data_IF_258870883865
#
_entry.id   IF_258870883865
#
_cell.length_a   1.000
_cell.length_b   1.000
_cell.length_c   1.000
_cell.angle_alpha   90.00
_cell.angle_beta   90.00
_cell.angle_gamma   90.00
#
_symmetry.space_group_name_H-M   'P 1'
#
loop_
_entity.id
_entity.type
_entity.pdbx_description
1 polymer ?
#
# COMPACT_ATOMS: atom_id res chain seq x y z
N UNK A 1 -34.31 -24.60 -11.63
CA UNK A 1 -34.50 -23.86 -13.10
C UNK A 1 -34.95 -24.58 -13.64
N UNK A 2 -35.18 -25.97 -13.34
CA UNK A 2 -35.75 -27.00 -14.47
C UNK A 2 -35.08 -27.10 -15.78
N UNK A 3 -33.64 -26.79 -15.79
CA UNK A 3 -33.16 -27.80 -17.32
C UNK A 3 -32.45 -25.83 -17.67
N UNK A 4 -33.33 -24.80 -17.26
CA UNK A 4 -32.45 -23.31 -17.45
C UNK A 4 -31.42 -23.15 -17.58
N UNK A 5 -30.17 -22.91 -18.47
CA UNK A 5 -29.24 -22.69 -17.92
C UNK A 5 -29.10 -20.96 -17.54
N UNK A 6 -30.02 -20.21 -18.13
CA UNK A 6 -29.60 -19.27 -17.82
C UNK A 6 -30.18 -18.37 -16.80
N UNK A 7 -31.83 -19.06 -16.53
CA UNK A 7 -32.31 -19.09 -15.49
C UNK A 7 -31.08 -19.51 -13.66
N UNK A 8 -30.85 -20.84 -14.08
CA UNK A 8 -29.67 -21.41 -13.06
C UNK A 8 -28.86 -20.04 -13.01
N UNK A 9 -27.74 -19.32 -13.70
CA UNK A 9 -27.03 -18.55 -13.81
C UNK A 9 -27.63 -17.23 -13.40
N UNK A 10 -29.15 -16.76 -13.85
CA UNK A 10 -29.75 -15.48 -13.06
C UNK A 10 -30.00 -15.57 -11.66
N UNK A 11 -30.18 -16.95 -10.95
CA UNK A 11 -30.91 -17.61 -9.48
C UNK A 11 -29.35 -17.67 -8.95
N UNK A 12 -28.16 -17.80 -9.33
CA UNK A 12 -26.86 -18.20 -8.64
C UNK A 12 -25.99 -16.30 -8.30
N UNK A 13 -26.46 -15.87 -9.40
CA UNK A 13 -26.13 -14.27 -9.48
C UNK A 13 -26.53 -13.64 -8.09
N UNK A 14 -27.93 -13.95 -8.55
CA UNK A 14 -28.87 -12.91 -7.28
C UNK A 14 -28.41 -13.71 -5.52
N UNK A 15 -28.11 -14.78 -5.80
CA UNK A 15 -27.85 -15.54 -4.57
C UNK A 15 -26.67 -14.84 -4.07
N UNK A 16 -25.60 -14.92 -4.92
CA UNK A 16 -24.46 -14.66 -4.39
C UNK A 16 -24.09 -13.16 -3.87
N UNK A 17 -24.78 -12.17 -4.57
CA UNK A 17 -25.08 -10.52 -4.34
C UNK A 17 -26.24 -10.63 -2.74
N UNK A 18 -27.03 -10.67 -2.60
CA UNK A 18 -26.98 -11.20 -1.27
C UNK A 18 -26.91 -11.95 -0.39
N UNK A 19 -26.00 -13.26 -0.32
CA UNK A 19 -25.06 -13.40 0.40
C UNK A 19 -23.63 -12.50 0.56
N UNK A 20 -23.18 -11.89 -0.29
CA UNK A 20 -22.26 -10.51 -0.32
C UNK A 20 -22.72 -9.49 0.56
N UNK A 21 -23.66 -9.12 0.35
CA UNK A 21 -24.61 -7.78 1.33
C UNK A 21 -24.44 -7.97 2.75
N UNK A 22 -24.99 -9.64 2.78
CA UNK A 22 -25.40 -10.08 4.46
C UNK A 22 -23.88 -10.18 5.25
N UNK A 23 -22.85 -10.19 4.35
CA UNK A 23 -21.15 -10.06 5.10
C UNK A 23 -20.45 -9.12 4.99
N UNK A 24 -21.14 -7.78 4.25
CA UNK A 24 -20.78 -6.41 3.99
C UNK A 24 -20.03 -5.80 5.37
N UNK A 25 -20.83 -5.83 6.39
CA UNK A 25 -20.46 -5.33 7.68
C UNK A 25 -18.96 -5.63 8.38
N UNK A 26 -19.10 -7.56 8.28
CA UNK A 26 -17.74 -8.00 8.61
C UNK A 26 -16.45 -7.64 8.52
N UNK A 27 -15.52 -7.22 9.48
CA UNK A 27 -14.31 -6.68 9.28
C UNK A 27 -13.59 -7.69 8.42
N UNK A 28 -12.81 -7.13 7.81
CA UNK A 28 -12.20 -7.65 6.58
C UNK A 28 -10.68 -6.90 6.86
N UNK A 29 -10.03 -7.35 7.47
CA UNK A 29 -8.24 -6.96 7.84
C UNK A 29 -7.20 -7.36 7.17
N UNK A 30 -7.61 -8.72 6.91
CA UNK A 30 -6.54 -9.61 6.14
C UNK A 30 -6.22 -9.59 4.32
N UNK A 31 -5.78 -9.69 3.61
CA UNK A 31 -6.55 -10.31 2.78
C UNK A 31 -4.59 -10.07 1.69
N UNK A 32 -4.73 -9.37 0.43
CA UNK A 32 -3.66 -9.24 -0.39
C UNK A 32 -3.82 -8.09 -0.76
N UNK A 33 -2.00 -7.86 -1.33
CA UNK A 33 -1.39 -6.71 -2.14
C UNK A 33 -1.60 -7.20 -3.63
N UNK A 34 -1.13 -6.60 -4.38
CA UNK A 34 -0.21 -6.44 -5.56
C UNK A 34 0.16 -5.59 -6.34
N UNK A 35 0.90 -5.79 -7.08
CA UNK A 35 1.61 -4.64 -7.82
C UNK A 35 1.89 -5.08 -9.36
N UNK A 36 1.71 -4.33 -10.62
CA UNK A 36 2.19 -4.37 -11.88
C UNK A 36 2.28 -2.90 -12.35
N UNK A 37 3.72 -2.99 -13.52
CA UNK A 37 4.63 -1.98 -13.75
C UNK A 37 4.66 -1.89 -15.15
N UNK A 38 4.36 -1.08 -16.36
CA UNK A 38 4.52 -1.19 -17.64
C UNK A 38 6.32 -1.60 -17.66
N UNK A 39 6.60 -2.36 -18.96
CA UNK A 39 7.72 -2.65 -19.42
C UNK A 39 8.85 -1.35 -19.04
N UNK A 40 8.50 -0.61 -19.99
CA UNK A 40 9.34 1.10 -20.08
C UNK A 40 9.18 1.45 -19.17
N UNK A 41 8.26 0.90 -17.66
CA UNK A 41 8.54 2.02 -16.59
C UNK A 41 7.49 3.12 -16.36
N UNK A 42 7.01 3.68 -17.55
CA UNK A 42 5.63 4.91 -17.44
C UNK A 42 5.02 4.75 -16.39
N UNK A 43 4.36 3.59 -16.19
CA UNK A 43 3.45 3.69 -14.83
C UNK A 43 3.24 2.00 -14.20
N UNK A 44 2.71 2.59 -12.91
CA UNK A 44 2.68 1.28 -12.55
C UNK A 44 1.10 1.33 -11.59
N UNK A 45 0.70 0.24 -10.83
CA UNK A 45 -0.89 0.07 -10.38
C UNK A 45 -0.11 -0.94 -9.05
N UNK A 46 -0.71 -0.49 -7.94
CA UNK A 46 -0.75 -0.69 -6.48
C UNK A 46 -2.27 -1.28 -6.01
N UNK A 47 -2.84 -2.47 -5.94
CA UNK A 47 -4.21 -2.95 -5.26
C UNK A 47 -3.89 -3.05 -3.94
N UNK A 48 -5.15 -3.68 -2.90
CA UNK A 48 -5.45 -3.94 -1.59
C UNK A 48 -6.34 -4.73 -1.37
N UNK A 49 -6.60 -6.23 -1.81
CA UNK A 49 -7.72 -7.00 -1.32
C UNK A 49 -7.97 -7.26 -0.11
N UNK A 50 -8.97 -7.21 0.21
CA UNK A 50 -9.09 -7.50 1.59
C UNK A 50 -9.79 -9.22 1.81
N UNK A 51 -9.83 -9.94 3.10
CA UNK A 51 -10.90 -11.07 3.31
C UNK A 51 -10.64 -10.80 4.91
N UNK A 52 -11.41 -11.63 5.28
CA UNK A 52 -11.36 -11.91 7.01
C UNK A 52 -10.18 -12.25 7.97
N UNK A 53 -9.55 -13.84 7.09
CA UNK A 53 -8.49 -14.24 7.34
C UNK A 53 -7.69 -14.23 6.06
N UNK A 54 -5.99 -14.75 6.85
CA UNK A 54 -4.87 -14.87 6.08
C UNK A 54 -5.01 -16.42 5.04
N UNK A 55 -6.01 -17.16 5.90
CA UNK A 55 -6.40 -18.54 5.24
C UNK A 55 -7.00 -18.42 4.18
N UNK A 56 -8.39 -17.21 4.03
CA UNK A 56 -8.72 -17.17 3.00
C UNK A 56 -7.83 -16.58 1.56
N UNK A 57 -6.88 -15.53 1.71
CA UNK A 57 -6.50 -14.55 0.86
C UNK A 57 -5.21 -15.44 0.14
N UNK A 58 -4.55 -17.02 1.41
CA UNK A 58 -4.00 -17.87 0.14
C UNK A 58 -4.78 -18.69 -0.60
N UNK A 59 -6.32 -19.00 -1.04
CA UNK A 59 -7.23 -19.68 -1.26
C UNK A 59 -7.03 -19.43 -2.81
N UNK A 60 -6.61 -20.05 -3.65
CA UNK A 60 -6.47 -19.86 -5.18
C UNK A 60 -7.62 -18.93 -5.73
N UNK A 61 -8.82 -19.23 -5.36
CA UNK A 61 -9.71 -18.13 -6.15
C UNK A 61 -9.71 -16.93 -5.61
N UNK A 62 -9.04 -16.33 -4.65
CA UNK A 62 -9.12 -15.21 -3.75
C UNK A 62 -7.43 -14.74 -4.65
N UNK A 63 -6.46 -15.45 -4.74
CA UNK A 63 -5.33 -15.13 -5.41
C UNK A 63 -6.25 -14.64 -6.69
N UNK A 64 -6.33 -15.47 -7.96
CA UNK A 64 -6.85 -15.30 -9.26
C UNK A 64 -7.67 -13.96 -9.27
N UNK A 65 -8.55 -13.86 -8.62
CA UNK A 65 -9.89 -12.72 -8.02
C UNK A 65 -8.63 -11.31 -8.26
N UNK A 66 -7.38 -11.25 -7.31
CA UNK A 66 -6.45 -10.01 -6.74
C UNK A 66 -5.75 -9.92 -8.31
N UNK A 67 -5.61 -10.81 -8.84
CA UNK A 67 -4.88 -10.85 -10.13
C UNK A 67 -5.70 -10.37 -11.10
N UNK A 68 -6.72 -10.58 -11.20
CA UNK A 68 -7.65 -9.67 -12.53
C UNK A 68 -7.62 -8.82 -11.81
N UNK A 69 -8.48 -8.32 -10.49
CA UNK A 69 -8.24 -6.89 -9.90
C UNK A 69 -6.85 -5.84 -10.41
N UNK A 70 -5.51 -6.68 -10.30
CA UNK A 70 -4.55 -5.81 -10.75
C UNK A 70 -4.42 -5.68 -12.03
N UNK A 71 -4.46 -6.74 -12.94
CA UNK A 71 -5.04 -6.38 -14.15
C UNK A 71 -5.91 -5.76 -14.75
N UNK A 72 -6.61 -5.29 -14.29
CA UNK A 72 -7.89 -4.57 -14.96
C UNK A 72 -7.69 -2.82 -14.38
N UNK A 73 -7.22 -2.83 -13.01
CA UNK A 73 -6.67 -1.44 -13.18
C UNK A 73 -5.13 -0.81 -13.95
N UNK A 74 -4.52 -1.88 -14.10
CA UNK A 74 -3.33 -1.73 -14.89
C UNK A 74 -3.72 -1.38 -16.24
N UNK A 75 -4.88 -1.88 -16.81
CA UNK A 75 -5.14 -2.25 -18.46
C UNK A 75 -5.85 -0.58 -18.44
N UNK A 76 -6.68 -0.22 -17.50
CA UNK A 76 -7.75 1.12 -17.61
C UNK A 76 -6.91 2.18 -17.09
N UNK A 77 -5.97 2.51 -16.37
CA UNK A 77 -5.29 2.92 -15.39
C UNK A 77 -6.51 3.76 -14.26
N UNK A 78 -7.50 3.02 -13.86
CA UNK A 78 -8.42 3.50 -12.94
C UNK A 78 -7.92 3.31 -12.00
N UNK A 79 -7.57 4.32 -10.98
CA UNK A 79 -7.50 4.32 -9.50
C UNK A 79 -9.03 4.53 -8.45
N UNK A 80 -9.95 4.64 -9.37
CA UNK A 80 -11.99 4.33 -8.47
C UNK A 80 -12.18 3.26 -8.46
N UNK A 81 -12.09 2.64 -7.19
CA UNK A 81 -12.69 1.50 -6.92
C UNK A 81 -14.11 1.20 -7.38
N UNK A 82 -14.74 1.89 -6.61
CA UNK A 82 -16.22 2.27 -7.35
C UNK A 82 -16.47 1.98 -8.91
N UNK A 83 -15.49 2.40 -9.53
CA UNK A 83 -15.42 2.73 -11.48
C UNK A 83 -15.23 1.45 -11.64
N UNK A 84 -13.88 0.94 -11.35
CA UNK A 84 -13.67 -0.70 -11.71
C UNK A 84 -14.16 -1.58 -11.27
N UNK A 85 -14.86 -1.50 -10.43
CA UNK A 85 -15.79 -2.77 -9.60
C UNK A 85 -17.05 -2.74 -10.11
N UNK A 86 -17.72 -1.58 -11.25
CA UNK A 86 -19.06 -1.30 -11.73
C UNK A 86 -19.14 -2.67 -13.09
N UNK A 87 -19.62 -3.48 -12.78
CA UNK A 87 -19.94 -4.37 -13.79
C UNK A 87 -19.48 -6.07 -13.45
N UNK A 88 -18.48 -6.67 -14.39
CA UNK A 88 -18.48 -7.93 -14.28
C UNK A 88 -17.33 -8.21 -12.83
N UNK A 89 -16.52 -7.11 -12.56
CA UNK A 89 -15.33 -7.53 -11.09
C UNK A 89 -16.30 -7.71 -10.05
N UNK A 90 -17.11 -6.60 -9.83
CA UNK A 90 -18.32 -6.77 -8.87
C UNK A 90 -18.82 -7.97 -8.68
N UNK A 91 -19.81 -8.67 -9.96
CA UNK A 91 -20.24 -10.36 -9.99
C UNK A 91 -19.28 -10.79 -9.20
N UNK A 92 -17.72 -10.98 -10.17
CA UNK A 92 -16.90 -11.84 -9.44
C UNK A 92 -16.19 -11.69 -8.25
N UNK A 93 -16.79 -10.79 -7.79
CA UNK A 93 -16.08 -10.73 -5.84
C UNK A 93 -17.23 -11.15 -5.43
N UNK A 94 -18.70 -10.72 -5.62
CA UNK A 94 -19.84 -11.71 -5.09
C UNK A 94 -20.10 -13.43 -5.02
N UNK A 95 -19.65 -13.34 -6.52
CA UNK A 95 -19.09 -15.16 -6.57
C UNK A 95 -18.06 -15.60 -5.03
N UNK A 96 -17.24 -14.55 -5.73
CA UNK A 96 -16.00 -15.21 -4.23
C UNK A 96 -16.52 -15.32 -2.73
N UNK A 97 -17.56 -13.99 -2.68
CA UNK A 97 -18.24 -14.32 -1.21
C UNK A 97 -18.77 -15.40 -1.42
N UNK A 98 -19.03 -15.71 -1.96
CA UNK A 98 -20.37 -16.64 -1.67
C UNK A 98 -19.79 -18.18 -1.50
N UNK A 99 -18.39 -18.67 -2.43
CA UNK A 99 -17.55 -19.33 -2.62
C UNK A 99 -16.70 -20.01 -1.36
N UNK A 100 -16.15 -18.75 -0.86
CA UNK A 100 -15.01 -18.63 0.58
C UNK A 100 -16.06 -18.52 1.73
N UNK A 101 -17.23 -17.64 1.41
CA UNK A 101 -17.86 -17.46 2.60
C UNK A 101 -17.37 -16.76 3.71
N UNK A 102 -16.61 -15.71 3.13
CA UNK A 102 -16.15 -14.23 3.57
C UNK A 102 -16.29 -13.36 3.05
N UNK A 103 -16.33 -11.90 4.06
CA UNK A 103 -16.23 -10.61 3.55
C UNK A 103 -15.11 -10.50 2.67
N UNK A 104 -15.44 -10.04 1.56
CA UNK A 104 -14.07 -9.98 0.51
C UNK A 104 -14.15 -8.42 -0.46
N UNK A 105 -13.69 -7.96 -0.45
CA UNK A 105 -13.80 -6.22 -0.60
C UNK A 105 -12.28 -5.84 -1.15
N UNK A 106 -12.09 -4.98 -2.32
CA UNK A 106 -11.33 -4.25 -2.95
C UNK A 106 -11.03 -2.87 -2.17
N UNK A 107 -10.26 -2.80 -1.58
CA UNK A 107 -10.36 -1.40 -0.57
C UNK A 107 -9.92 -0.02 -1.11
N UNK A 108 -8.70 -0.40 -2.04
CA UNK A 108 -7.99 1.10 -2.95
C UNK A 108 -7.15 0.17 -3.84
N UNK A 109 -7.37 1.47 -4.94
CA UNK A 109 -6.27 1.19 -5.87
C UNK A 109 -5.67 2.30 -5.87
N UNK A 110 -4.18 2.54 -6.12
CA UNK A 110 -3.16 3.94 -6.60
C UNK A 110 -2.46 3.17 -7.89
N UNK A 111 -2.76 4.05 -8.44
CA UNK A 111 -2.02 4.46 -9.83
C UNK A 111 -0.60 5.72 -9.61
N UNK A 112 0.38 5.44 -10.25
CA UNK A 112 1.49 6.47 -10.52
C UNK A 112 1.83 6.04 -11.83
N UNK A 113 2.35 7.34 -12.34
CA UNK A 113 2.73 7.21 -13.99
C UNK A 113 3.62 9.19 -14.21
N UNK A 114 4.34 8.64 -15.01
CA UNK A 114 5.53 9.75 -15.49
C UNK A 114 6.96 9.02 -14.49
N UNK A 115 8.06 9.41 -15.42
CA UNK A 115 9.68 9.51 -14.78
C UNK A 115 9.44 7.90 -14.97
N UNK A 116 9.96 7.45 -13.85
CA UNK A 116 10.42 5.91 -13.61
C UNK A 116 9.74 5.30 -12.79
N UNK A 117 8.92 4.46 -12.77
CA UNK A 117 8.07 3.48 -11.93
C UNK A 117 8.94 2.31 -11.56
N UNK A 118 9.17 2.40 -10.32
CA UNK A 118 9.74 0.88 -10.02
C UNK A 118 8.68 0.11 -8.56
N UNK A 119 8.53 -1.04 -8.36
CA UNK A 119 7.84 -1.71 -7.67
C UNK A 119 8.44 -2.93 -7.01
N UNK A 120 8.19 -2.81 -6.14
CA UNK A 120 8.55 -4.07 -4.92
C UNK A 120 7.27 -4.66 -4.19
N UNK A 121 6.76 -6.30 -4.37
CA UNK A 121 6.65 -6.89 -3.82
C UNK A 121 6.83 -7.62 -2.81
N UNK A 122 6.70 -7.92 -1.53
CA UNK A 122 7.50 -8.78 -0.74
C UNK A 122 6.91 -9.79 -0.67
N UNK A 123 7.42 -10.72 -0.53
CA UNK A 123 7.09 -12.61 -0.59
C UNK A 123 6.21 -13.15 0.06
N UNK A 124 5.45 -12.23 0.85
CA UNK A 124 4.10 -12.30 1.51
C UNK A 124 3.07 -11.34 1.56
N UNK A 125 2.76 -10.92 0.24
CA UNK A 125 1.88 -10.57 -0.57
C UNK A 125 1.04 -9.36 0.57
N UNK A 126 1.60 -8.67 1.73
CA UNK A 126 1.00 -7.53 2.59
C UNK A 126 2.12 -6.60 2.38
N UNK A 127 3.22 -6.82 1.93
CA UNK A 127 3.38 -5.00 1.84
C UNK A 127 3.78 -5.07 0.31
N UNK A 128 3.98 -4.16 -0.26
CA UNK A 128 4.04 -3.50 -1.77
C UNK A 128 4.06 -1.89 -1.82
N UNK A 129 4.75 -1.94 -2.66
CA UNK A 129 5.46 -0.25 -2.70
C UNK A 129 5.57 0.06 -4.06
N UNK A 130 5.13 1.03 -4.67
CA UNK A 130 5.41 1.72 -5.93
C UNK A 130 6.71 3.03 -5.56
N UNK A 131 7.20 3.28 -6.50
CA UNK A 131 8.03 4.22 -6.09
C UNK A 131 7.60 5.01 -7.59
N UNK A 132 8.34 6.10 -8.06
CA UNK A 132 8.46 7.39 -8.83
C UNK A 132 9.93 7.91 -8.92
N UNK A 133 10.13 8.27 -10.18
CA UNK A 133 11.84 8.51 -9.76
C UNK A 133 11.57 9.88 -10.99
N UNK A 134 12.62 10.89 -11.10
CA UNK A 134 12.39 11.73 -12.30
C UNK A 134 13.16 11.39 -13.36
N UNK A 135 14.38 11.08 -12.71
CA UNK A 135 15.18 10.08 -13.73
C UNK A 135 15.64 8.80 -13.36
N UNK A 136 16.74 8.08 -13.46
CA UNK A 136 17.22 7.25 -13.53
C UNK A 136 16.96 5.69 -13.77
N UNK A 137 17.29 4.60 -13.86
CA UNK A 137 16.50 3.36 -14.04
C UNK A 137 15.38 2.73 -13.24
N UNK A 138 14.90 1.59 -13.84
CA UNK A 138 13.67 0.77 -13.39
C UNK A 138 14.44 0.37 -12.02
N UNK A 139 15.82 -0.47 -12.02
CA UNK A 139 16.18 -1.40 -11.30
C UNK A 139 16.61 -0.33 -9.50
N UNK A 140 16.96 1.25 -9.83
CA UNK A 140 17.22 2.45 -8.97
C UNK A 140 15.91 2.16 -8.44
N UNK A 141 14.85 2.36 -8.79
CA UNK A 141 13.19 2.83 -8.29
C UNK A 141 12.96 1.41 -7.93
N UNK A 142 13.54 -0.05 -8.01
CA UNK A 142 12.61 -1.38 -7.57
C UNK A 142 13.46 -1.11 -6.26
N UNK A 143 15.17 -0.60 -6.24
CA UNK A 143 15.94 -0.68 -5.07
C UNK A 143 15.50 0.15 -3.87
N UNK A 144 14.75 1.66 -4.26
CA UNK A 144 14.01 2.66 -3.17
C UNK A 144 12.85 2.02 -3.08
N UNK A 145 12.09 1.23 -3.60
CA UNK A 145 10.73 0.68 -3.33
C UNK A 145 11.36 -0.57 -2.21
N UNK A 146 11.67 -1.34 -2.03
CA UNK A 146 12.31 -2.41 -1.66
C UNK A 146 13.06 -1.92 -0.27
N UNK A 147 13.56 -0.61 -0.33
CA UNK A 147 14.09 -0.15 0.66
C UNK A 147 12.74 0.64 1.94
N UNK A 148 11.91 1.14 1.21
CA UNK A 148 10.54 1.75 1.35
C UNK A 148 10.29 0.51 2.24
N UNK A 149 10.05 -0.55 1.89
CA UNK A 149 9.52 -1.63 2.77
C UNK A 149 9.68 -2.22 3.33
N UNK A 150 11.33 -2.32 3.51
CA UNK A 150 12.14 -2.18 4.30
C UNK A 150 11.79 -2.01 6.00
N UNK A 151 12.06 -0.27 5.61
CA UNK A 151 12.13 0.81 6.75
C UNK A 151 11.04 1.69 6.64
N UNK A 152 10.06 1.47 5.81
CA UNK A 152 9.03 2.26 5.92
C UNK A 152 8.63 3.86 6.26
N UNK A 153 9.48 4.40 5.44
CA UNK A 153 9.55 6.32 5.93
C UNK A 153 7.92 6.62 5.94
N UNK A 154 8.02 7.44 6.88
CA UNK A 154 6.65 8.00 6.86
C UNK A 154 6.56 9.38 5.50
N UNK A 155 7.54 9.73 5.04
CA UNK A 155 7.34 11.38 4.16
C UNK A 155 8.77 10.87 3.04
N UNK A 156 8.94 11.49 2.35
CA UNK A 156 9.88 11.53 1.25
C UNK A 156 11.02 13.03 1.87
N UNK A 157 10.70 13.88 1.87
CA UNK A 157 11.23 14.96 2.85
C UNK A 157 11.28 15.47 4.29
N UNK A 158 11.83 15.79 5.02
CA UNK A 158 12.12 16.20 6.18
C UNK A 158 10.51 17.27 6.08
N UNK A 159 10.34 18.45 5.28
CA UNK A 159 9.58 19.39 5.15
C UNK A 159 8.56 18.72 4.43
N UNK A 160 8.45 17.48 4.45
CA UNK A 160 6.70 17.15 4.35
C UNK A 160 6.13 16.21 5.50
N UNK A 161 6.55 16.54 6.44
CA UNK A 161 6.05 16.10 7.37
C UNK A 161 5.18 16.97 8.11
N UNK A 162 3.79 16.19 8.25
CA UNK A 162 2.51 17.18 8.59
C UNK A 162 3.21 17.24 10.52
N UNK A 163 2.75 19.06 10.16
CA UNK A 163 2.99 20.01 11.61
C UNK A 163 2.38 18.79 13.02
N UNK A 164 1.14 18.80 12.88
CA UNK A 164 0.56 18.20 13.98
C UNK A 164 1.29 16.76 14.40
N UNK A 165 2.31 16.18 13.48
CA UNK A 165 2.98 14.65 13.59
C UNK A 165 4.02 15.43 14.30
N UNK A 166 4.83 16.38 14.04
CA UNK A 166 5.74 17.20 14.80
C UNK A 166 5.51 17.34 16.12
N UNK A 167 4.34 18.43 16.10
CA UNK A 167 3.91 18.90 17.21
C UNK A 167 3.81 17.37 18.63
N UNK A 168 3.31 16.45 18.39
CA UNK A 168 2.56 15.37 19.19
C UNK A 168 4.03 14.49 19.27
N UNK A 169 4.97 14.44 18.50
CA UNK A 169 6.29 14.11 19.09
C UNK A 169 7.12 14.81 20.09
N UNK A 170 6.93 16.55 19.19
CA UNK A 170 7.60 17.23 20.31
C UNK A 170 7.09 17.06 22.06
N UNK A 171 5.44 16.48 22.12
CA UNK A 171 4.84 16.19 23.67
C UNK A 171 5.61 15.11 24.00
N UNK A 172 5.77 13.78 23.54
CA UNK A 172 6.19 12.94 23.79
C UNK A 172 7.75 12.67 23.99
N UNK A 173 8.43 13.78 23.65
CA UNK A 173 10.09 14.35 24.04
C UNK A 173 9.82 14.96 24.88
N UNK A 174 9.07 15.68 25.77
CA UNK A 174 8.52 16.78 26.37
C UNK A 174 8.52 15.82 27.39
N UNK A 175 7.91 14.76 27.78
CA UNK A 175 7.66 13.92 28.85
C UNK A 175 8.40 12.60 29.09
N UNK A 176 9.36 12.44 28.47
CA UNK A 176 10.89 11.47 28.42
C UNK A 176 11.10 11.73 29.96
N UNK A 177 11.61 11.07 30.86
CA UNK A 177 12.70 11.21 32.20
C UNK A 177 13.81 12.42 31.97
N UNK A 178 14.58 11.61 31.17
CA UNK A 178 15.52 12.82 30.98
C UNK A 178 15.39 14.57 31.25
N UNK A 179 14.21 14.72 30.60
CA UNK A 179 14.20 15.96 30.02
C UNK A 179 13.53 16.71 31.96
N UNK A 180 13.15 16.14 32.49
CA UNK A 180 12.57 16.18 33.88
C UNK A 180 13.94 17.04 34.81
N UNK A 181 13.21 17.95 35.29
CA UNK A 181 14.20 19.13 36.09
C UNK A 181 15.40 19.87 35.40
N UNK A 182 15.06 19.80 34.12
CA UNK A 182 16.44 20.69 33.40
C UNK A 182 15.85 22.53 32.83
N UNK A 183 16.55 23.16 32.59
CA UNK A 183 15.99 24.35 32.59
C UNK A 183 15.51 24.92 30.85
N UNK A 184 14.55 25.24 30.91
CA UNK A 184 13.97 25.65 29.94
C UNK A 184 14.82 25.71 28.25
N UNK A 185 16.08 26.15 28.29
CA UNK A 185 16.94 26.46 27.26
C UNK A 185 17.87 25.20 26.77
N UNK A 186 18.01 24.59 28.06
CA UNK A 186 18.50 22.84 27.52
C UNK A 186 17.81 21.85 26.82
N UNK A 187 16.00 21.90 27.74
CA UNK A 187 14.94 21.27 26.95
C UNK A 187 15.05 21.84 25.72
N UNK A 188 14.59 22.72 25.21
CA UNK A 188 14.75 23.21 23.47
C UNK A 188 15.91 22.60 22.63
N UNK A 189 16.68 22.64 23.54
CA UNK A 189 17.54 22.64 22.67
C UNK A 189 18.02 21.12 22.56
N UNK A 190 17.48 20.15 23.46
CA UNK A 190 17.51 18.74 23.52
C UNK A 190 16.60 18.70 22.67
N UNK A 191 15.46 18.83 22.46
CA UNK A 191 14.22 18.76 21.60
C UNK A 191 14.52 18.93 20.07
N UNK A 192 15.43 20.03 19.84
CA UNK A 192 15.55 20.55 18.78
C UNK A 192 16.71 19.78 17.85
N UNK A 193 17.40 18.75 18.60
CA UNK A 193 18.10 17.89 18.44
C UNK A 193 17.42 16.55 18.13
N UNK A 194 16.52 16.25 19.16
CA UNK A 194 15.62 14.78 18.94
C UNK A 194 14.80 14.76 17.47
N UNK A 195 14.18 15.95 17.39
CA UNK A 195 13.20 16.34 16.47
C UNK A 195 13.90 16.01 15.06
N UNK A 196 15.04 16.96 15.10
CA UNK A 196 15.85 16.61 13.66
C UNK A 196 15.92 14.86 13.87
N UNK A 197 16.76 14.41 14.26
CA UNK A 197 16.77 13.04 14.93
C UNK A 197 15.54 12.84 13.84
N UNK A 198 14.32 13.16 14.65
CA UNK A 198 13.21 12.07 14.27
C UNK A 198 12.81 12.28 12.61
N UNK A 199 13.02 13.38 12.25
CA UNK A 199 12.62 14.04 11.31
C UNK A 199 13.18 13.23 9.85
N UNK A 200 14.80 13.09 10.62
CA UNK A 200 15.77 12.13 9.64
C UNK A 200 15.53 10.26 9.48
N UNK A 201 15.21 10.06 10.53
CA UNK A 201 14.62 8.36 10.69
C UNK A 201 13.57 8.57 9.92
N UNK A 202 12.19 9.22 9.92
CA UNK A 202 11.23 9.17 9.22
C UNK A 202 11.30 9.75 7.71
N UNK A 203 12.12 10.14 6.94
CA UNK A 203 11.96 10.83 5.89
C UNK A 203 13.49 9.71 5.19
N UNK A 204 12.24 9.30 3.94
CA UNK A 204 12.97 8.67 2.99
C UNK A 204 14.22 9.19 2.32
N UNK A 205 14.57 10.34 2.19
CA UNK A 205 15.80 10.77 1.68
C UNK A 205 17.40 10.48 2.38
N UNK A 206 16.65 11.09 3.66
CA UNK A 206 17.68 11.27 4.50
C UNK A 206 18.44 9.64 5.36
N UNK A 207 17.41 8.62 5.28
CA UNK A 207 17.65 7.47 5.47
C UNK A 207 18.97 6.80 5.20
N UNK A 208 19.70 5.86 5.54
CA UNK A 208 20.22 5.38 5.07
C UNK A 208 20.08 3.85 4.17
N UNK A 209 20.81 3.80 3.30
CA UNK A 209 20.26 2.98 2.18
C UNK A 209 20.32 1.60 2.88
N UNK A 210 18.85 0.56 2.93
CA UNK A 210 19.58 -0.79 3.53
C UNK A 210 20.10 -1.84 2.89
N UNK A 211 20.59 -1.79 1.33
CA UNK A 211 21.77 -2.32 0.88
C UNK A 211 22.66 -2.27 1.11
N UNK A 212 23.18 -0.69 1.29
CA UNK A 212 24.40 0.26 1.33
C UNK A 212 24.28 1.36 2.59
N UNK A 213 24.57 0.97 3.97
CA UNK A 213 24.39 2.00 4.94
C UNK A 213 25.27 3.23 4.79
N UNK A 214 26.12 2.92 3.96
CA UNK A 214 27.19 4.13 3.62
C UNK A 214 26.47 5.20 2.81
N UNK A 215 25.66 5.20 2.16
CA UNK A 215 24.73 6.09 1.78
C UNK A 215 23.16 6.53 2.20
N UNK A 216 22.46 7.35 2.12
CA UNK A 216 21.66 8.26 1.96
C UNK A 216 21.13 7.47 1.01
N UNK A 217 19.63 7.49 1.08
CA UNK A 217 18.42 6.50 -0.37
C UNK A 217 18.74 8.33 -1.28
N UNK A 218 18.89 9.65 -0.54
CA UNK A 218 19.03 10.73 -1.56
C UNK A 218 20.29 10.92 -2.71
N UNK A 219 21.48 10.35 -1.65
CA UNK A 219 22.19 10.39 -2.60
C UNK A 219 22.32 9.47 -3.56
N UNK A 220 21.85 8.15 -3.18
CA UNK A 220 21.81 6.66 -3.94
C UNK A 220 21.05 7.65 -5.50
N UNK A 221 19.69 8.45 -5.27
CA UNK A 221 18.81 8.62 -6.23
C UNK A 221 19.46 9.82 -7.19
N UNK A 222 20.19 10.66 -6.31
CA UNK A 222 21.16 11.76 -6.83
C UNK A 222 22.19 11.10 -8.23
N UNK A 223 22.89 10.90 -7.41
CA UNK A 223 24.27 9.48 -7.76
C UNK A 223 23.65 8.46 -9.57
N UNK A 224 22.28 8.28 -9.03
CA UNK A 224 21.63 7.16 -10.19
C UNK A 224 20.91 7.63 -11.46
N UNK A 225 20.50 9.00 -11.47
CA UNK A 225 19.54 9.84 -11.94
C UNK A 225 20.27 11.25 -12.47
#
# INVERSE_FOLDING_TARGET
ADGDIELAIENLRKASGLKAAKKADRTAADGAVAVKVAEDGSYGVVVEVNSETDFAAREPNFVAFVAKIVDAAFATKQADVAALMAGELETAREALVQKIGENIGVRRISVVEGGVVGAYLHSNNRIAVLTQLEGGTQELARDVAMHIAAVNPQVVNPEDMPADQVEKEKEIIKAQPDMEGKPAEIVEKMMGGRIKKFLKENSLLEQSFVKNPDVSVGQLVKDGG
#
